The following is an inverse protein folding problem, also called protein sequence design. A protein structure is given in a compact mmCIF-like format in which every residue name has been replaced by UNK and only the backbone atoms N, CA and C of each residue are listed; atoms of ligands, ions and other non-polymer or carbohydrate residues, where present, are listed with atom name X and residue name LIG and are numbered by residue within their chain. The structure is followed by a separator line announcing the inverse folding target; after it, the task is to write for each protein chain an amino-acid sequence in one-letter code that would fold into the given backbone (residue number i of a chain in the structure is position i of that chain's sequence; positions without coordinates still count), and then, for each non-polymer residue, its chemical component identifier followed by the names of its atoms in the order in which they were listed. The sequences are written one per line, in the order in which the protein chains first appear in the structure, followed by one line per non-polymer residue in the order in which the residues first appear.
data_IF_889937895888
#
_entry.id   IF_889937895888
#
_cell.length_a   1.000
_cell.length_b   1.000
_cell.length_c   1.000
_cell.angle_alpha   90.00
_cell.angle_beta   90.00
_cell.angle_gamma   90.00
#
_symmetry.space_group_name_H-M   'P 1'
#
loop_
_entity.id
_entity.type
_entity.pdbx_description
1 polymer ?
#
# COMPACT_ATOMS: atom_id res chain seq x y z
N UNK A 1 -10.22 -27.52 -17.59
CA UNK A 1 -9.48 -27.22 -16.34
C UNK A 1 -9.75 -25.44 -16.07
N UNK A 2 -10.33 -25.33 -15.17
CA UNK A 2 -10.47 -23.86 -14.77
C UNK A 2 -8.97 -23.37 -14.89
N UNK A 3 -9.28 -22.30 -15.14
CA UNK A 3 -8.24 -20.64 -15.69
C UNK A 3 -7.72 -21.06 -13.71
N UNK A 4 -6.33 -21.24 -13.69
CA UNK A 4 -6.02 -20.49 -12.39
C UNK A 4 -5.95 -18.89 -12.48
N UNK A 5 -6.04 -18.36 -11.01
CA UNK A 5 -6.21 -16.80 -11.09
C UNK A 5 -5.44 -16.21 -11.91
N UNK A 6 -4.09 -16.63 -11.90
CA UNK A 6 -2.95 -15.72 -12.45
C UNK A 6 -3.08 -15.76 -14.10
N UNK A 7 -3.61 -16.62 -14.35
CA UNK A 7 -3.79 -17.38 -16.45
C UNK A 7 -4.93 -16.63 -16.41
N UNK A 8 -5.72 -16.44 -15.69
CA UNK A 8 -7.42 -15.92 -16.36
C UNK A 8 -6.56 -14.38 -16.20
N UNK A 9 -6.14 -13.78 -15.12
CA UNK A 9 -5.57 -12.44 -15.09
C UNK A 9 -4.68 -11.47 -16.28
N UNK A 10 -3.31 -12.81 -16.61
CA UNK A 10 -2.79 -12.53 -17.70
C UNK A 10 -3.20 -12.81 -18.85
N UNK A 11 -4.05 -13.37 -19.46
CA UNK A 11 -4.80 -13.30 -20.32
C UNK A 11 -5.73 -12.12 -20.93
N UNK A 12 -6.60 -11.46 -20.04
CA UNK A 12 -7.14 -10.17 -19.63
C UNK A 12 -6.01 -8.83 -19.83
N UNK A 13 -4.43 -9.01 -19.71
CA UNK A 13 -3.83 -8.29 -19.55
C UNK A 13 -3.43 -7.40 -20.85
N UNK A 14 -3.59 -8.59 -22.26
CA UNK A 14 -3.47 -8.19 -23.44
C UNK A 14 -3.93 -7.26 -24.42
N UNK A 15 -5.48 -7.16 -23.70
CA UNK A 15 -6.41 -6.35 -24.18
C UNK A 15 -6.79 -4.81 -23.50
N UNK A 16 -6.22 -5.36 -22.07
CA UNK A 16 -6.40 -4.13 -20.82
C UNK A 16 -5.47 -2.79 -21.41
N UNK A 17 -5.99 -1.95 -21.74
CA UNK A 17 -5.83 -0.45 -22.09
C UNK A 17 -4.47 0.15 -21.36
N UNK A 18 -4.98 -0.01 -20.12
CA UNK A 18 -4.21 0.52 -18.81
C UNK A 18 -2.66 -0.31 -18.54
N UNK A 19 -3.43 -1.76 -18.78
CA UNK A 19 -2.17 -2.97 -18.68
C UNK A 19 -0.69 -2.53 -20.10
N UNK A 20 -1.42 -1.99 -21.11
CA UNK A 20 0.00 -1.52 -22.09
C UNK A 20 0.19 -0.44 -21.65
N UNK A 21 -0.60 0.50 -21.48
CA UNK A 21 -0.10 1.60 -21.16
C UNK A 21 1.56 1.65 -19.91
N UNK A 22 0.95 1.15 -19.22
CA UNK A 22 1.94 0.81 -17.98
C UNK A 22 3.28 0.14 -18.83
N UNK A 23 3.27 -1.00 -18.92
CA UNK A 23 4.23 -1.29 -19.47
C UNK A 23 5.13 -1.07 -21.03
N UNK A 24 4.27 -0.15 -21.89
CA UNK A 24 4.62 0.19 -22.83
C UNK A 24 4.63 1.65 -23.02
N UNK A 25 4.96 1.91 -21.63
CA UNK A 25 4.88 4.02 -21.66
C UNK A 25 6.36 4.66 -22.34
N UNK A 26 5.98 5.72 -22.77
CA UNK A 26 7.41 6.09 -23.30
C UNK A 26 8.34 6.66 -22.69
N UNK A 27 8.45 6.19 -21.52
CA UNK A 27 9.46 6.33 -20.95
C UNK A 27 10.37 5.00 -20.97
N UNK A 28 9.57 4.06 -21.05
CA UNK A 28 9.98 2.33 -21.18
C UNK A 28 10.88 2.28 -22.83
N UNK A 29 9.61 2.94 -23.89
CA UNK A 29 10.14 2.62 -24.75
C UNK A 29 11.81 3.36 -25.47
N UNK A 30 11.49 4.70 -24.90
CA UNK A 30 12.98 5.43 -25.11
C UNK A 30 13.89 4.96 -24.24
N UNK A 31 14.07 4.07 -23.00
CA UNK A 31 14.65 3.47 -22.81
C UNK A 31 15.21 2.12 -23.41
N UNK A 32 14.56 1.13 -24.25
CA UNK A 32 14.54 0.25 -24.77
C UNK A 32 15.03 0.48 -26.06
N UNK A 33 15.09 1.81 -26.61
CA UNK A 33 15.75 2.09 -28.01
C UNK A 33 17.03 2.62 -27.85
N UNK A 34 17.82 2.87 -26.28
CA UNK A 34 18.70 3.58 -25.90
C UNK A 34 18.85 5.24 -25.83
N UNK A 35 17.63 5.80 -26.11
CA UNK A 35 17.66 7.16 -26.37
C UNK A 35 17.26 7.88 -24.69
N UNK A 36 16.98 7.46 -23.97
CA UNK A 36 16.60 8.19 -22.79
C UNK A 36 17.56 9.06 -22.19
N UNK A 37 16.97 10.17 -22.05
CA UNK A 37 18.14 11.61 -21.45
C UNK A 37 18.44 10.86 -20.15
N UNK A 38 19.83 10.97 -19.45
CA UNK A 38 20.69 11.02 -18.32
C UNK A 38 19.44 11.27 -17.05
N UNK A 39 18.58 12.70 -16.98
CA UNK A 39 18.38 13.48 -16.26
C UNK A 39 16.73 12.39 -15.72
N UNK A 40 16.35 12.16 -17.42
CA UNK A 40 14.93 11.37 -17.04
C UNK A 40 15.35 10.50 -16.17
N UNK A 41 16.13 9.37 -16.46
CA UNK A 41 16.39 8.32 -15.72
C UNK A 41 16.97 8.55 -14.41
N UNK A 42 17.36 9.79 -14.07
CA UNK A 42 17.78 10.21 -12.37
C UNK A 42 16.96 10.52 -11.51
N UNK A 43 15.70 11.40 -12.46
CA UNK A 43 14.59 11.64 -11.57
C UNK A 43 13.66 10.14 -11.51
N UNK A 44 13.44 9.39 -12.58
CA UNK A 44 12.50 8.43 -12.54
C UNK A 44 13.17 7.77 -11.26
N UNK A 45 14.85 7.48 -10.96
CA UNK A 45 15.07 6.74 -9.93
C UNK A 45 15.19 7.36 -8.59
N UNK A 46 15.34 8.81 -8.64
CA UNK A 46 15.07 9.15 -6.98
C UNK A 46 13.76 9.10 -6.55
N UNK A 47 12.62 8.68 -7.62
CA UNK A 47 11.43 8.61 -7.24
C UNK A 47 11.31 6.91 -6.66
N UNK A 48 12.02 6.35 -7.31
CA UNK A 48 11.80 5.12 -7.17
C UNK A 48 12.59 4.57 -5.91
N UNK A 49 13.74 5.39 -5.97
CA UNK A 49 13.98 5.07 -4.08
C UNK A 49 13.49 5.43 -2.93
N UNK A 50 12.48 6.71 -3.52
CA UNK A 50 11.58 6.86 -2.21
C UNK A 50 10.31 5.73 -2.33
N UNK A 51 10.14 5.53 -2.79
CA UNK A 51 8.84 4.27 -2.91
C UNK A 51 9.50 3.41 -2.05
N UNK A 52 10.25 2.60 -3.14
CA UNK A 52 11.46 1.51 -2.22
C UNK A 52 11.19 1.54 -0.77
N UNK A 53 12.39 2.84 0.04
CA UNK A 53 12.93 2.74 0.86
C UNK A 53 11.79 3.08 1.88
N UNK A 54 10.69 3.74 1.43
CA UNK A 54 9.83 4.37 2.55
C UNK A 54 8.46 3.81 2.48
N UNK A 55 7.80 3.68 1.40
CA UNK A 55 6.50 3.33 1.69
C UNK A 55 6.18 1.76 1.89
N UNK A 56 7.45 1.13 0.49
CA UNK A 56 7.14 -0.58 0.31
C UNK A 56 7.62 -1.19 1.72
N UNK A 57 8.64 -0.67 2.45
CA UNK A 57 8.90 -1.79 3.53
C UNK A 57 7.31 -1.43 4.66
N UNK A 58 7.09 -0.21 4.86
CA UNK A 58 5.85 0.25 5.28
C UNK A 58 5.13 -0.65 5.80
N UNK A 59 4.47 -0.71 4.00
CA UNK A 59 3.29 -1.76 3.36
C UNK A 59 3.25 -3.42 3.65
N UNK A 60 4.70 -3.60 3.46
CA UNK A 60 5.20 -4.93 3.29
C UNK A 60 5.25 -5.21 5.20
N UNK A 61 5.28 -4.49 5.56
CA UNK A 61 5.59 -4.51 7.33
C UNK A 61 4.05 -5.05 7.80
N UNK A 62 3.16 -4.19 7.41
CA UNK A 62 1.69 -4.22 7.87
C UNK A 62 1.07 -5.36 7.24
N UNK A 63 1.61 -6.08 6.18
CA UNK A 63 0.85 -7.14 5.81
C UNK A 63 1.81 -7.95 6.54
N UNK A 64 2.82 -8.36 7.35
CA UNK A 64 3.59 -9.37 8.09
C UNK A 64 2.38 -9.26 9.01
N UNK A 65 2.35 -8.03 10.02
CA UNK A 65 1.29 -8.34 11.28
C UNK A 65 -0.01 -8.79 11.05
N UNK A 66 -0.38 -8.95 10.05
CA UNK A 66 -1.66 -9.79 9.99
C UNK A 66 -1.77 -11.44 9.51
N UNK A 67 -0.48 -11.81 9.12
CA UNK A 67 -0.63 -13.17 9.01
C UNK A 67 -1.15 -13.88 10.30
N UNK A 68 -2.33 -15.12 10.19
CA UNK A 68 -3.15 -14.93 11.28
C UNK A 68 -2.37 -16.43 12.06
N UNK A 69 -1.10 -16.26 12.47
CA UNK A 69 -0.39 -17.16 13.32
C UNK A 69 -1.37 -17.37 14.56
N UNK A 70 -1.81 -18.07 15.14
CA UNK A 70 -2.63 -18.93 16.76
C UNK A 70 -1.27 -19.66 17.33
N UNK A 71 -1.25 -19.74 18.04
CA UNK A 71 -0.98 -20.71 19.54
C UNK A 71 -1.29 -21.97 19.96
N UNK A 72 -2.36 -22.02 19.18
CA UNK A 72 -3.45 -23.48 19.26
C UNK A 72 -2.74 -24.12 17.53
N UNK A 73 -2.66 -23.55 16.10
CA UNK A 73 -2.09 -23.86 15.79
C UNK A 73 -0.59 -25.26 15.88
N UNK A 74 -1.24 -26.67 14.94
CA UNK A 74 -0.22 -27.57 14.99
C UNK A 74 1.14 -27.09 14.36
N UNK A 75 2.33 -27.58 15.16
CA UNK A 75 3.62 -26.93 14.59
C UNK A 75 4.29 -27.31 13.34
N UNK A 76 3.42 -28.71 13.28
CA UNK A 76 3.32 -29.49 11.61
C UNK A 76 2.14 -29.59 10.76
N UNK A 77 1.56 -28.67 11.41
CA UNK A 77 0.59 -28.49 10.82
C UNK A 77 0.54 -27.54 9.00
N UNK A 78 -0.55 -27.55 8.18
CA UNK A 78 -0.64 -26.94 7.01
C UNK A 78 -0.82 -25.57 7.18
N UNK A 79 -1.70 -25.29 8.17
CA UNK A 79 -1.79 -23.69 8.53
C UNK A 79 -0.84 -22.61 9.05
N UNK A 80 -0.04 -23.83 9.78
CA UNK A 80 1.47 -23.46 10.04
C UNK A 80 2.20 -23.09 8.94
N UNK A 81 2.29 -24.22 8.25
CA UNK A 81 3.45 -24.23 6.89
C UNK A 81 3.20 -23.04 5.96
N UNK A 82 1.87 -22.77 5.83
CA UNK A 82 1.18 -21.82 4.62
C UNK A 82 1.98 -20.60 5.14
N UNK A 83 1.45 -20.11 6.77
CA UNK A 83 1.55 -18.75 7.30
C UNK A 83 3.08 -18.63 7.36
N UNK A 84 3.92 -19.37 7.53
CA UNK A 84 5.65 -19.75 7.63
C UNK A 84 5.94 -19.15 5.79
N UNK A 85 5.53 -19.88 5.18
CA UNK A 85 5.78 -19.45 3.88
C UNK A 85 4.98 -18.11 2.90
N UNK A 86 3.84 -17.56 4.10
CA UNK A 86 3.48 -16.19 3.66
C UNK A 86 4.82 -15.33 3.70
N UNK A 87 5.00 -15.37 5.29
CA UNK A 87 5.88 -14.38 6.15
C UNK A 87 7.50 -14.58 5.09
N UNK A 88 8.28 -15.72 5.13
CA UNK A 88 9.13 -15.57 4.26
C UNK A 88 8.49 -14.97 2.50
N UNK A 89 8.32 -15.45 2.41
CA UNK A 89 7.68 -14.39 0.67
C UNK A 89 7.92 -12.87 1.73
N UNK A 90 6.95 -12.55 2.42
CA UNK A 90 6.91 -11.49 2.99
C UNK A 90 8.23 -10.50 2.92
N UNK A 91 8.84 -11.31 3.97
CA UNK A 91 10.62 -11.15 3.94
C UNK A 91 11.50 -11.04 3.09
N UNK A 92 11.41 -12.02 1.97
CA UNK A 92 11.96 -11.73 0.82
C UNK A 92 11.98 -10.96 -0.17
N UNK A 93 10.74 -9.97 -0.03
CA UNK A 93 10.27 -8.49 -0.97
C UNK A 93 10.83 -7.50 -0.04
N UNK A 94 11.19 -7.98 1.50
CA UNK A 94 11.83 -6.81 1.86
C UNK A 94 13.44 -7.19 1.98
N UNK A 95 13.91 -8.00 1.51
CA UNK A 95 15.20 -8.11 1.41
C UNK A 95 15.88 -8.08 0.18
N UNK A 96 14.74 -7.98 -0.68
CA UNK A 96 14.91 -7.50 -1.80
C UNK A 96 15.13 -6.18 -2.40
N UNK A 97 14.14 -5.64 -1.45
CA UNK A 97 14.20 -3.75 -1.79
C UNK A 97 15.00 -3.29 -1.18
N UNK A 98 15.49 -3.84 -0.31
CA UNK A 98 16.75 -3.29 0.39
C UNK A 98 18.04 -3.39 -0.33
N UNK A 99 18.09 -4.37 -1.25
CA UNK A 99 19.56 -4.39 -2.59
C UNK A 99 19.25 -3.84 -3.48
N UNK A 100 17.79 -4.11 -3.71
CA UNK A 100 17.16 -2.43 -5.43
C UNK A 100 17.89 -0.90 -4.69
N UNK A 101 17.23 -0.58 -3.61
CA UNK A 101 17.30 0.60 -2.83
C UNK A 101 19.60 1.01 -2.80
N UNK A 102 20.05 -0.21 -2.66
CA UNK A 102 21.95 -0.01 -3.05
C UNK A 102 21.92 -0.17 -4.62
N UNK A 103 21.85 -1.08 -5.30
CA UNK A 103 21.94 -0.88 -6.51
C UNK A 103 21.53 0.24 -7.18
N UNK A 104 20.16 1.10 -6.76
CA UNK A 104 19.95 2.58 -7.13
C UNK A 104 21.05 3.37 -7.07
N UNK A 105 21.69 3.53 -5.99
CA UNK A 105 22.47 4.28 -5.53
C UNK A 105 23.45 4.23 -6.10
N UNK A 106 24.17 2.95 -6.37
CA UNK A 106 25.55 2.15 -6.92
C UNK A 106 25.25 3.10 -8.73
N UNK A 107 24.39 2.80 -8.94
CA UNK A 107 24.30 3.01 -10.12
C UNK A 107 24.32 4.23 -10.73
N UNK A 108 23.73 4.96 -9.80
CA UNK A 108 23.68 6.41 -9.73
C UNK A 108 24.83 7.12 -9.74
N UNK A 109 25.74 6.90 -8.69
CA UNK A 109 27.16 6.90 -8.58
C UNK A 109 28.07 7.03 -9.89
N UNK A 110 28.09 5.39 -10.20
CA UNK A 110 28.53 5.14 -11.49
C UNK A 110 28.38 5.78 -12.66
N UNK A 111 27.11 6.41 -12.90
CA UNK A 111 26.96 7.63 -13.92
C UNK A 111 27.35 8.76 -13.72
N UNK A 112 27.16 9.31 -12.07
CA UNK A 112 27.21 10.61 -11.65
C UNK A 112 25.94 11.18 -12.14
N UNK A 113 24.71 10.81 -12.04
CA UNK A 113 23.46 11.18 -11.56
C UNK A 113 23.70 11.86 -10.42
N UNK A 114 23.30 13.11 -10.52
CA UNK A 114 22.88 13.49 -9.34
C UNK A 114 21.20 13.22 -8.88
N UNK A 115 21.32 12.63 -8.01
CA UNK A 115 19.69 11.91 -7.07
C UNK A 115 19.00 12.93 -5.99
N UNK A 116 19.69 13.45 -5.45
CA UNK A 116 19.58 14.65 -4.28
C UNK A 116 19.23 16.07 -4.67
N UNK A 117 18.56 16.18 -6.11
CA UNK A 117 18.39 17.89 -6.53
C UNK A 117 16.62 17.57 -7.23
N UNK A 118 16.34 16.52 -7.06
CA UNK A 118 14.86 16.46 -7.53
C UNK A 118 14.07 17.08 -6.43
N UNK A 119 12.73 17.46 -6.79
CA UNK A 119 11.42 17.56 -5.60
C UNK A 119 10.82 16.03 -5.98
N UNK A 120 10.64 15.60 -4.60
CA UNK A 120 10.06 14.54 -4.43
C UNK A 120 8.66 14.40 -4.54
N UNK A 121 8.29 13.16 -5.63
CA UNK A 121 6.60 13.16 -5.89
C UNK A 121 6.31 12.80 -4.23
N UNK A 122 5.19 13.56 -3.91
CA UNK A 122 4.59 13.45 -3.28
C UNK A 122 3.37 12.66 -2.63
N UNK A 123 3.31 11.82 -3.92
CA UNK A 123 2.06 10.88 -4.02
C UNK A 123 2.00 9.45 -3.22
N UNK A 124 3.56 9.75 -3.23
CA UNK A 124 3.60 8.17 -2.24
C UNK A 124 3.16 8.81 -0.61
N UNK A 125 3.57 9.87 -0.26
CA UNK A 125 3.08 10.41 1.26
C UNK A 125 1.45 10.46 0.73
N UNK A 126 1.08 11.34 0.32
CA UNK A 126 -0.09 11.26 -0.21
C UNK A 126 -1.34 10.08 0.43
N UNK A 127 -0.80 9.11 -0.74
CA UNK A 127 -1.53 7.75 -0.42
C UNK A 127 -1.11 7.09 0.95
N UNK A 128 -0.50 7.31 1.62
CA UNK A 128 -0.14 6.86 2.84
C UNK A 128 -0.80 7.76 4.10
N UNK A 129 -1.03 9.00 3.86
CA UNK A 129 -1.89 10.01 4.29
C UNK A 129 -3.19 9.44 4.30
N UNK A 130 -3.97 9.37 2.82
CA UNK A 130 -5.19 9.31 2.75
C UNK A 130 -5.66 7.53 3.44
N UNK A 131 -4.48 6.60 3.41
CA UNK A 131 -4.93 5.24 4.05
C UNK A 131 -5.24 5.54 5.16
N UNK A 132 -4.61 6.24 6.00
CA UNK A 132 -4.74 6.31 7.43
C UNK A 132 -5.41 7.58 7.96
N UNK A 133 -6.27 8.36 7.32
CA UNK A 133 -6.14 9.40 7.56
C UNK A 133 -8.19 8.66 7.09
N UNK A 134 -8.40 7.99 6.41
CA UNK A 134 -9.67 7.39 6.02
C UNK A 134 -10.18 6.41 6.85
N UNK A 135 -9.13 5.50 7.44
CA UNK A 135 -9.09 4.43 8.61
C UNK A 135 -9.60 5.31 10.36
N UNK A 136 -8.39 6.30 10.80
CA UNK A 136 -8.93 7.20 11.66
C UNK A 136 -10.36 7.86 11.88
N UNK A 137 -10.76 8.12 10.67
CA UNK A 137 -12.13 8.67 10.34
C UNK A 137 -13.12 7.58 10.53
N UNK A 138 -12.90 6.42 10.06
CA UNK A 138 -13.68 5.10 10.01
C UNK A 138 -14.03 5.00 11.45
N UNK A 139 -13.18 4.54 12.13
CA UNK A 139 -13.13 4.28 13.93
C UNK A 139 -13.22 5.40 14.53
N UNK A 140 -13.01 6.42 14.41
CA UNK A 140 -13.94 7.73 14.96
C UNK A 140 -15.16 7.78 14.92
N UNK A 141 -15.37 7.45 13.53
CA UNK A 141 -17.09 7.25 13.36
C UNK A 141 -17.71 5.94 14.51
N UNK A 142 -17.29 5.04 14.20
CA UNK A 142 -17.35 3.72 15.04
C UNK A 142 -17.08 4.00 16.94
N UNK A 143 -16.42 4.99 17.16
CA UNK A 143 -16.37 5.64 18.57
C UNK A 143 -17.72 5.95 19.47
N UNK A 144 -17.62 7.10 18.15
CA UNK A 144 -19.05 7.87 18.23
C UNK A 144 -20.35 7.28 18.10
N UNK A 145 -20.65 6.25 17.37
CA UNK A 145 -21.61 5.85 17.48
C UNK A 145 -22.24 4.53 19.01
N UNK A 146 -20.82 4.17 19.02
CA UNK A 146 -20.68 3.24 20.52
C UNK A 146 -20.83 3.80 21.42
N UNK A 147 -20.79 5.44 21.64
CA UNK A 147 -21.41 6.06 22.92
C UNK A 147 -22.99 6.25 22.62
N UNK A 148 -23.48 6.37 21.97
CA UNK A 148 -25.11 6.77 21.62
C UNK A 148 -25.71 5.09 21.39
N UNK A 149 -25.48 4.08 21.53
CA UNK A 149 -26.02 2.72 21.09
C UNK A 149 -25.65 1.90 22.43
N UNK A 150 -26.99 1.41 22.77
CA UNK A 150 -26.99 0.37 24.25
C UNK A 150 -26.45 -1.35 23.83
N UNK A 151 -26.98 -0.99 22.23
CA UNK A 151 -26.92 -2.76 21.88
C UNK A 151 -25.52 -3.33 22.09
N UNK A 152 -25.38 -4.37 22.90
CA UNK A 152 -24.20 -4.86 22.99
C UNK A 152 -24.24 -6.66 22.49
N UNK A 153 -23.24 -6.37 21.16
CA UNK A 153 -23.14 -7.68 20.49
C UNK A 153 -21.93 -8.44 21.32
N UNK A 154 -22.26 -9.46 20.94
CA UNK A 154 -20.88 -10.15 21.56
C UNK A 154 -19.12 -9.98 21.46
N UNK A 155 -19.64 -9.16 19.83
CA UNK A 155 -18.22 -8.43 19.34
C UNK A 155 -17.78 -6.99 19.81
N UNK A 156 -18.84 -6.58 20.50
CA UNK A 156 -18.68 -5.07 21.32
C UNK A 156 -17.60 -4.80 21.98
N UNK A 157 -17.04 -5.63 22.99
CA UNK A 157 -15.94 -5.46 23.27
C UNK A 157 -14.43 -5.24 22.53
N UNK A 158 -14.72 -5.96 21.88
CA UNK A 158 -13.75 -5.88 20.88
C UNK A 158 -13.74 -4.79 19.80
N UNK A 159 -14.48 -4.49 19.33
CA UNK A 159 -14.95 -3.44 18.67
C UNK A 159 -14.59 -1.77 19.11
N UNK A 160 -15.31 -2.21 20.80
CA UNK A 160 -14.35 -0.96 21.94
C UNK A 160 -13.02 -0.81 21.86
N UNK A 161 -12.31 -2.25 21.40
CA UNK A 161 -10.79 -2.05 21.77
C UNK A 161 -10.09 -1.49 20.74
N UNK A 162 -10.43 -1.77 18.90
CA UNK A 162 -10.53 -1.30 17.92
C UNK A 162 -10.81 0.29 18.11
N UNK A 163 -11.71 0.62 17.90
CA UNK A 163 -11.85 2.11 17.70
C UNK A 163 -11.52 2.71 18.58
N UNK A 164 -11.11 2.37 20.22
CA UNK A 164 -10.19 3.18 20.68
C UNK A 164 -8.81 3.37 20.40
N UNK A 165 -8.34 2.20 20.37
CA UNK A 165 -6.89 2.35 19.32
C UNK A 165 -6.71 2.89 18.31
N UNK A 166 -7.41 3.16 17.23
CA UNK A 166 -7.56 4.01 15.66
C UNK A 166 -8.33 5.32 16.16
N UNK A 167 -9.21 5.68 17.06
CA UNK A 167 -9.33 6.95 17.07
C UNK A 167 -8.58 7.65 18.32
N UNK A 168 -7.32 7.26 18.89
CA UNK A 168 -6.55 7.59 19.73
C UNK A 168 -6.31 8.86 19.42
N UNK A 169 -5.55 9.79 21.01
CA UNK A 169 -4.97 11.35 20.17
C UNK A 169 -3.53 11.07 19.48
N UNK A 170 -2.75 10.07 19.69
CA UNK A 170 -1.73 9.47 19.57
C UNK A 170 -1.75 8.91 18.07
N UNK A 171 -2.66 8.37 18.08
CA UNK A 171 -3.15 7.85 15.98
C UNK A 171 -3.33 9.27 15.34
N UNK A 172 -3.95 10.22 15.85
CA UNK A 172 -5.00 11.42 15.46
C UNK A 172 -3.17 12.97 14.94
N UNK A 173 -2.63 12.19 16.01
CA UNK A 173 -1.42 13.33 16.05
C UNK A 173 -0.56 12.48 14.47
N UNK A 174 -0.52 10.88 15.02
CA UNK A 174 0.33 10.78 13.83
C UNK A 174 -0.29 10.76 12.13
N UNK A 175 -1.87 10.81 12.34
CA UNK A 175 -2.48 11.35 10.54
C UNK A 175 -2.28 12.65 10.70
N UNK A 176 -2.34 13.75 11.20
CA UNK A 176 -1.32 15.11 11.53
C UNK A 176 -0.32 14.99 10.68
N UNK A 177 0.94 14.32 11.50
CA UNK A 177 2.34 14.64 10.87
C UNK A 177 2.27 14.37 9.39
N UNK A 178 1.41 13.33 8.97
CA UNK A 178 1.75 12.78 7.84
C UNK A 178 0.48 14.13 6.36
N UNK A 179 -0.04 14.49 7.34
CA UNK A 179 -0.85 15.99 6.92
C UNK A 179 0.24 16.87 6.62
N UNK A 180 0.99 17.42 7.55
CA UNK A 180 2.17 18.33 7.81
C UNK A 180 2.90 17.96 5.87
N UNK A 181 3.27 17.32 6.31
CA UNK A 181 4.31 17.11 5.22
C UNK A 181 3.93 16.93 3.61
N UNK A 182 2.57 17.06 3.36
CA UNK A 182 2.13 17.14 1.97
C UNK A 182 0.92 18.50 1.88
N UNK A 183 0.59 19.18 3.11
CA UNK A 183 0.07 20.35 3.16
C UNK A 183 1.00 21.91 2.08
N UNK A 184 2.04 21.36 1.74
CA UNK A 184 2.60 22.00 0.94
C UNK A 184 2.25 22.36 -0.86
N UNK A 185 1.48 21.23 -0.95
CA UNK A 185 1.50 21.13 -2.29
C UNK A 185 0.04 22.24 -2.61
N UNK A 186 0.59 23.06 -3.46
CA UNK A 186 -0.46 23.95 -4.35
C UNK A 186 -1.50 23.72 -5.00
N UNK A 187 -2.88 24.33 -4.72
CA UNK A 187 -3.52 24.17 -5.53
C UNK A 187 -3.20 24.56 -7.16
N UNK A 188 -3.89 23.98 -8.18
CA UNK A 188 -3.93 24.06 -9.35
C UNK A 188 -2.99 23.64 -9.94
N UNK A 189 -1.65 23.23 -9.31
CA UNK A 189 -0.31 22.41 -9.77
C UNK A 189 -0.69 20.91 -10.36
N UNK A 190 -0.02 20.28 -10.98
CA UNK A 190 0.26 18.93 -11.29
C UNK A 190 0.03 18.06 -10.22
N UNK A 191 1.07 18.43 -9.11
CA UNK A 191 1.14 17.34 -7.90
C UNK A 191 -0.32 17.62 -7.27
N UNK A 192 -1.11 18.75 -7.14
CA UNK A 192 -2.48 18.47 -7.15
C UNK A 192 -3.10 17.53 -7.46
N UNK A 193 -3.65 17.54 -8.87
CA UNK A 193 -4.52 16.54 -9.53
C UNK A 193 -4.13 15.32 -9.27
N UNK A 194 -2.91 15.01 -9.25
CA UNK A 194 -2.08 13.94 -9.07
C UNK A 194 -2.23 13.18 -7.30
N UNK A 195 -2.10 14.18 -6.85
CA UNK A 195 -3.05 13.94 -4.78
C UNK A 195 -4.48 13.49 -5.18
N UNK A 196 -5.25 13.95 -5.86
CA UNK A 196 -7.13 14.17 -5.73
C UNK A 196 -6.95 12.89 -6.47
N UNK A 197 -6.10 12.08 -7.46
CA UNK A 197 -6.39 11.32 -7.91
C UNK A 197 -6.01 9.74 -7.29
N UNK A 198 -4.80 9.92 -6.69
CA UNK A 198 -4.79 9.31 -5.23
C UNK A 198 -5.41 9.00 -4.06
N UNK A 199 -6.25 10.16 -3.72
CA UNK A 199 -7.14 10.08 -2.79
C UNK A 199 -8.56 9.07 -3.49
N UNK A 200 -8.90 9.42 -4.58
CA UNK A 200 -10.12 9.12 -5.07
C UNK A 200 -9.72 7.32 -5.43
N UNK A 201 -8.44 7.16 -5.47
CA UNK A 201 -8.26 6.06 -5.32
C UNK A 201 -7.94 4.96 -4.32
N UNK A 202 -7.68 5.53 -3.41
CA UNK A 202 -7.93 5.19 -1.82
C UNK A 202 -9.34 5.13 -1.24
N UNK A 203 -9.86 5.79 -2.07
CA UNK A 203 -11.43 5.72 -1.61
C UNK A 203 -12.33 4.45 -1.73
N UNK A 204 -11.98 3.87 -3.15
CA UNK A 204 -12.19 2.98 -3.88
C UNK A 204 -12.07 1.76 -3.45
N UNK A 205 -11.01 1.62 -2.81
CA UNK A 205 -10.08 0.81 -2.30
C UNK A 205 -10.89 0.22 -1.05
N UNK A 206 -10.85 1.40 -0.18
CA UNK A 206 -11.10 1.60 0.97
C UNK A 206 -12.80 0.89 1.32
N UNK A 207 -13.65 1.71 0.08
CA UNK A 207 -15.08 1.17 0.51
C UNK A 207 -15.26 -0.19 0.06
N UNK A 208 -14.13 -1.27 -1.07
CA UNK A 208 -14.50 -2.42 -1.11
C UNK A 208 -13.85 -3.47 0.00
N UNK A 209 -12.96 -3.16 0.53
CA UNK A 209 -12.38 -3.16 1.90
C UNK A 209 -13.24 -3.72 3.16
N UNK A 210 -14.30 -2.86 3.76
CA UNK A 210 -15.03 -3.57 4.21
C UNK A 210 -16.16 -4.54 4.06
N UNK A 211 -16.27 -5.52 4.39
CA UNK A 211 -17.16 -6.51 4.73
C UNK A 211 -18.57 -6.25 4.05
N UNK A 212 -19.21 -7.17 2.88
CA UNK A 212 -20.70 -6.68 3.02
C UNK A 212 -21.41 -8.10 4.18
N UNK A 213 -22.58 -7.54 4.04
CA UNK A 213 -23.45 -8.90 5.22
C UNK A 213 -23.80 -9.97 3.95
N UNK A 214 -23.44 -10.99 4.50
CA UNK A 214 -23.11 -12.41 4.52
C UNK A 214 -21.93 -12.58 3.35
N UNK A 215 -21.04 -11.57 3.64
CA UNK A 215 -19.76 -12.18 3.12
C UNK A 215 -18.99 -13.22 3.87
N UNK A 216 -19.20 -12.81 5.34
CA UNK A 216 -18.65 -13.57 6.50
C UNK A 216 -18.95 -14.98 6.11
N UNK A 217 -20.46 -15.37 5.70
CA UNK A 217 -20.66 -16.97 5.34
C UNK A 217 -20.00 -17.32 3.32
N UNK A 218 -20.22 -16.52 3.49
CA UNK A 218 -19.70 -17.15 2.01
C UNK A 218 -18.03 -17.22 1.63
N UNK A 219 -17.16 -16.82 2.69
CA UNK A 219 -15.73 -16.30 2.60
C UNK A 219 -15.32 -17.59 3.69
N UNK A 220 -15.79 -17.71 4.45
CA UNK A 220 -15.44 -19.06 5.95
C UNK A 220 -15.49 -20.61 4.72
N UNK A 221 -14.48 -20.78 4.49
CA UNK A 221 -14.18 -22.08 4.19
C UNK A 221 -14.90 -22.94 5.73
N UNK A 222 -15.52 -23.90 5.04
CA UNK A 222 -16.41 -25.28 5.80
C UNK A 222 -15.00 -25.76 5.94
N UNK A 223 -15.07 -25.66 7.55
CA UNK A 223 -14.10 -27.10 7.97
C UNK A 223 -14.12 -28.51 7.77
#
# INVERSE_FOLDING_TARGET
MALTLTEHLSSTSAQNKLYIEATQHEFLTLAGQGKLPLDRLALRLSQDRIYAAHAYPRFIGALITRIPFKETDEICGDVEKKNQEILKALTSCLTNIVQEVDFFKQTANMFGMYMDAWEERKEGLVFLWAMEKVYFDAWTYVRKALQTCDAKSESSPAVKKFATNWSSPEFDSFVGSLADMINDIKPGTAEWTRGEAVWQRVLELEVTFWPESGEEISMRKRS
#
